data_IF_825647827259
#
_entry.id   IF_825647827259
#
_cell.length_a   1.000
_cell.length_b   1.000
_cell.length_c   1.000
_cell.angle_alpha   90.00
_cell.angle_beta   90.00
_cell.angle_gamma   90.00
#
_symmetry.space_group_name_H-M   'P 1'
#
loop_
_entity.id
_entity.type
_entity.pdbx_description
1 polymer ?
#
# COMPACT_ATOMS: atom_id res chain seq x y z
N UNK A 1 69.35 -38.45 33.77
CA UNK A 1 68.05 -38.92 32.63
C UNK A 1 68.38 -40.16 32.68
N UNK A 2 67.90 -41.54 32.99
CA UNK A 2 68.36 -43.01 33.10
C UNK A 2 66.69 -43.54 32.72
N UNK A 3 66.73 -43.98 31.59
CA UNK A 3 66.33 -45.00 30.99
C UNK A 3 64.68 -45.71 31.75
N UNK A 4 64.61 -46.09 30.38
CA UNK A 4 64.11 -47.87 29.61
C UNK A 4 62.60 -48.50 30.29
N UNK A 5 61.44 -48.74 29.63
CA UNK A 5 61.69 -49.70 28.53
C UNK A 5 60.43 -50.42 28.45
N UNK A 6 59.79 -50.60 26.74
CA UNK A 6 59.17 -51.90 26.58
C UNK A 6 57.63 -52.05 26.65
N UNK A 7 56.94 -52.07 26.27
CA UNK A 7 55.45 -52.29 25.97
C UNK A 7 55.34 -54.32 26.57
N UNK A 8 54.24 -54.80 25.59
CA UNK A 8 53.09 -54.93 24.98
C UNK A 8 52.11 -55.45 25.74
N UNK A 9 51.13 -55.23 24.10
CA UNK A 9 49.43 -55.60 24.12
C UNK A 9 49.27 -57.36 24.23
N UNK A 10 47.89 -57.49 24.70
CA UNK A 10 46.93 -58.26 24.32
C UNK A 10 45.62 -58.11 24.91
N UNK A 11 44.43 -57.94 24.33
CA UNK A 11 43.45 -58.91 23.88
C UNK A 11 42.51 -59.53 24.69
N UNK A 12 41.31 -59.54 24.56
CA UNK A 12 40.18 -60.68 24.96
C UNK A 12 39.54 -60.10 26.02
N UNK A 13 37.65 -60.38 26.30
CA UNK A 13 36.81 -60.88 26.28
C UNK A 13 35.61 -60.04 26.31
N UNK A 14 34.46 -61.03 25.73
CA UNK A 14 33.17 -60.69 25.93
C UNK A 14 32.45 -61.59 26.92
N UNK A 15 31.62 -61.80 27.63
CA UNK A 15 30.27 -62.12 27.90
C UNK A 15 29.15 -61.53 28.52
N UNK A 16 28.12 -61.41 28.05
CA UNK A 16 26.52 -62.09 27.60
C UNK A 16 26.00 -62.18 29.15
N UNK A 17 24.46 -61.54 28.67
CA UNK A 17 23.40 -62.20 29.55
C UNK A 17 23.66 -62.05 31.00
N UNK A 18 21.88 -61.27 31.72
CA UNK A 18 20.94 -60.88 31.22
C UNK A 18 20.52 -60.78 32.93
N UNK A 19 18.99 -59.54 32.81
CA UNK A 19 17.68 -59.81 32.75
C UNK A 19 16.81 -58.45 32.84
N UNK A 20 15.71 -59.05 32.06
CA UNK A 20 14.81 -57.75 31.84
C UNK A 20 13.79 -58.47 32.66
N UNK A 21 12.74 -57.83 32.96
CA UNK A 21 11.19 -57.98 32.41
C UNK A 21 10.79 -56.58 31.76
N UNK A 22 10.26 -56.71 30.52
CA UNK A 22 9.12 -56.18 29.62
C UNK A 22 8.31 -55.60 30.56
N UNK A 23 7.72 -54.94 29.35
CA UNK A 23 7.45 -53.95 28.17
C UNK A 23 5.37 -54.12 28.33
N UNK A 24 5.45 -52.79 27.91
CA UNK A 24 3.89 -52.18 26.60
C UNK A 24 4.30 -51.41 25.62
N UNK A 25 5.01 -51.27 24.18
CA UNK A 25 4.31 -51.39 23.16
C UNK A 25 4.48 -49.68 22.89
N UNK A 26 5.61 -49.63 21.76
CA UNK A 26 5.60 -49.36 20.44
C UNK A 26 5.22 -48.41 19.94
N UNK A 27 5.55 -47.30 19.06
CA UNK A 27 6.58 -47.30 18.19
C UNK A 27 6.83 -45.81 17.68
N UNK A 28 7.68 -45.92 16.88
CA UNK A 28 9.15 -44.44 16.24
C UNK A 28 8.68 -43.28 15.88
N UNK A 29 9.28 -43.12 16.25
CA UNK A 29 9.94 -40.92 15.10
C UNK A 29 9.76 -41.17 13.73
N UNK A 30 9.52 -40.90 12.85
CA UNK A 30 9.37 -40.35 11.43
C UNK A 30 9.75 -38.34 11.13
N UNK A 31 10.15 -38.28 10.21
CA UNK A 31 10.68 -36.82 10.06
C UNK A 31 9.82 -35.94 9.51
N UNK A 32 9.85 -34.59 10.41
CA UNK A 32 8.95 -33.27 9.94
C UNK A 32 9.42 -33.25 8.46
N UNK A 33 8.14 -33.95 7.55
CA UNK A 33 7.74 -33.36 6.27
C UNK A 33 6.27 -32.39 6.59
N UNK A 34 6.35 -30.72 6.56
CA UNK A 34 5.54 -30.12 6.44
C UNK A 34 5.34 -29.33 4.68
N UNK A 35 4.46 -30.19 3.97
CA UNK A 35 4.28 -29.66 2.43
C UNK A 35 3.55 -28.68 2.89
N UNK A 36 3.66 -27.46 2.15
CA UNK A 36 2.81 -26.07 2.09
C UNK A 36 1.35 -26.49 1.64
N UNK A 37 1.05 -27.31 1.27
CA UNK A 37 -0.48 -27.49 0.38
C UNK A 37 -1.21 -28.12 1.66
N UNK A 38 -1.98 -27.21 2.43
CA UNK A 38 -2.96 -27.67 2.98
C UNK A 38 -3.78 -26.40 4.00
N UNK A 39 -5.02 -25.42 3.34
CA UNK A 39 -5.53 -24.69 4.16
C UNK A 39 -6.13 -25.38 5.59
N UNK A 40 -6.24 -24.63 6.76
CA UNK A 40 -7.10 -25.42 7.50
C UNK A 40 -8.52 -25.05 7.36
N UNK A 41 -9.71 -25.99 7.06
CA UNK A 41 -11.16 -26.11 7.14
C UNK A 41 -11.83 -25.18 8.28
N UNK A 42 -11.95 -23.71 7.92
CA UNK A 42 -12.98 -23.37 8.58
C UNK A 42 -14.39 -24.10 8.57
N UNK A 43 -14.61 -24.18 9.78
CA UNK A 43 -16.51 -24.64 9.30
C UNK A 43 -17.30 -23.23 9.05
N UNK A 44 -18.43 -23.76 8.72
CA UNK A 44 -19.09 -22.24 7.99
C UNK A 44 -20.05 -21.40 9.03
N UNK A 45 -19.52 -20.24 9.38
CA UNK A 45 -19.84 -19.03 9.86
C UNK A 45 -21.90 -19.02 9.29
N UNK A 46 -22.53 -19.09 10.41
CA UNK A 46 -24.01 -19.12 9.77
C UNK A 46 -24.32 -18.19 9.34
N UNK A 47 -24.95 -17.97 7.77
CA UNK A 47 -25.21 -16.52 7.15
C UNK A 47 -26.38 -15.49 7.97
N UNK A 48 -26.12 -14.22 8.03
CA UNK A 48 -27.56 -13.52 8.58
C UNK A 48 -27.98 -13.63 7.31
N UNK A 49 -29.34 -14.04 7.43
CA UNK A 49 -30.63 -14.36 6.54
C UNK A 49 -30.50 -12.98 5.83
N UNK A 50 -30.32 -13.10 4.81
CA UNK A 50 -30.79 -12.50 3.23
C UNK A 50 -32.30 -12.05 3.38
N UNK A 51 -31.74 -10.38 3.75
CA UNK A 51 -33.54 -9.92 3.45
C UNK A 51 -33.71 -9.67 1.99
N UNK A 52 -34.67 -10.26 1.69
CA UNK A 52 -34.74 -10.35 0.25
C UNK A 52 -35.60 -8.88 0.10
N UNK A 53 -35.06 -7.75 -0.46
CA UNK A 53 -35.32 -6.68 -0.83
C UNK A 53 -36.40 -6.64 -2.36
N UNK A 54 -37.28 -7.73 -2.94
CA UNK A 54 -38.25 -7.60 -4.02
C UNK A 54 -39.20 -8.03 -3.50
N UNK A 55 -39.83 -6.40 -2.73
CA UNK A 55 -40.98 -6.29 -3.18
C UNK A 55 -41.72 -4.91 -2.67
N UNK A 56 -41.57 -4.16 -4.12
CA UNK A 56 -41.51 -2.66 -4.32
C UNK A 56 -43.19 -2.97 -5.15
N UNK A 57 -44.19 -3.63 -4.06
CA UNK A 57 -45.95 -3.11 -4.05
C UNK A 57 -45.98 -1.31 -3.98
N UNK A 58 -46.61 -1.06 -4.18
CA UNK A 58 -47.13 0.62 -4.42
C UNK A 58 -46.84 1.06 -2.92
N UNK A 59 -46.84 2.04 -2.31
CA UNK A 59 -46.83 2.49 -1.19
C UNK A 59 -47.13 3.97 -1.22
N UNK A 60 -47.79 4.37 0.21
CA UNK A 60 -48.26 6.02 0.04
C UNK A 60 -47.86 6.94 0.15
N UNK A 61 -48.02 7.93 0.26
CA UNK A 61 -47.34 9.73 -0.12
C UNK A 61 -47.11 9.91 1.27
N UNK A 62 -46.45 9.74 2.30
CA UNK A 62 -46.02 10.39 3.58
C UNK A 62 -45.23 11.55 3.33
N UNK A 63 -45.13 12.65 4.09
CA UNK A 63 -44.63 13.53 3.84
C UNK A 63 -42.95 13.30 4.91
N UNK A 64 -42.62 12.68 3.84
CA UNK A 64 -41.11 12.56 4.36
C UNK A 64 -40.30 14.13 4.69
N UNK A 65 -40.20 14.09 5.86
CA UNK A 65 -39.21 15.42 6.61
C UNK A 65 -37.83 14.99 6.15
N UNK A 66 -37.14 15.53 5.28
CA UNK A 66 -36.25 15.72 4.77
C UNK A 66 -34.98 16.33 5.31
N UNK A 67 -35.60 17.17 6.18
CA UNK A 67 -34.53 17.59 7.59
C UNK A 67 -33.96 16.69 8.45
N UNK A 68 -32.55 16.88 8.09
CA UNK A 68 -31.23 16.35 8.91
C UNK A 68 -31.77 16.73 10.54
N UNK A 69 -31.12 16.11 11.48
CA UNK A 69 -30.38 16.76 13.13
C UNK A 69 -29.85 18.21 12.89
N UNK A 70 -30.45 18.80 13.61
CA UNK A 70 -30.39 20.24 14.32
C UNK A 70 -28.25 20.41 14.88
N UNK A 71 -28.40 19.28 15.35
CA UNK A 71 -26.90 19.62 15.58
C UNK A 71 -26.17 17.90 15.14
N UNK A 72 -25.23 17.95 15.25
CA UNK A 72 -24.00 16.40 15.05
C UNK A 72 -23.57 16.32 16.03
N UNK A 73 -23.20 15.65 16.88
CA UNK A 73 -22.27 15.27 18.56
C UNK A 73 -21.26 13.98 17.49
N UNK A 74 -20.01 14.32 17.59
CA UNK A 74 -19.39 13.59 17.23
C UNK A 74 -18.52 12.94 18.61
N UNK A 75 -18.14 12.09 19.30
CA UNK A 75 -18.01 11.97 20.53
C UNK A 75 -18.58 13.13 21.87
N UNK A 76 -17.22 13.95 22.35
CA UNK A 76 -17.66 15.01 23.05
C UNK A 76 -17.67 15.97 22.60
N UNK A 77 -17.95 16.09 20.91
CA UNK A 77 -18.05 17.56 20.18
C UNK A 77 -19.44 17.61 19.65
N UNK A 78 -20.09 18.79 19.85
CA UNK A 78 -21.27 19.67 19.13
C UNK A 78 -20.91 20.12 17.73
N UNK A 79 -21.04 19.98 16.97
CA UNK A 79 -21.08 20.30 15.57
C UNK A 79 -22.30 21.72 15.45
N UNK A 80 -21.88 22.43 14.79
CA UNK A 80 -23.27 23.23 14.02
C UNK A 80 -23.39 22.70 12.43
N UNK A 81 -22.04 21.99 12.21
CA UNK A 81 -22.19 21.81 10.95
C UNK A 81 -21.80 20.24 10.83
N UNK A 82 -22.54 19.33 9.73
CA UNK A 82 -21.89 17.89 9.61
C UNK A 82 -20.69 18.55 8.58
N UNK A 83 -19.42 17.33 8.84
CA UNK A 83 -18.52 17.16 8.57
C UNK A 83 -18.56 16.25 7.49
N UNK A 84 -19.65 15.68 6.96
CA UNK A 84 -20.37 14.87 6.04
C UNK A 84 -21.67 15.63 5.27
N UNK A 85 -21.30 16.38 3.97
CA UNK A 85 -22.69 16.91 3.89
C UNK A 85 -23.41 15.26 2.27
N UNK A 86 -24.55 15.54 2.00
CA UNK A 86 -25.05 15.13 0.93
C UNK A 86 -24.68 15.47 -0.48
N UNK A 87 -24.41 16.50 -0.80
CA UNK A 87 -23.15 16.68 -1.69
C UNK A 87 -21.84 16.08 -2.03
N UNK A 88 -21.47 16.12 -0.64
CA UNK A 88 -20.25 15.67 -0.66
C UNK A 88 -20.70 13.96 -0.71
N UNK A 89 -21.62 13.33 -0.14
CA UNK A 89 -21.59 11.94 -0.50
C UNK A 89 -22.26 11.83 -1.83
N UNK A 90 -23.19 12.15 -2.81
CA UNK A 90 -23.69 11.89 -3.49
C UNK A 90 -21.88 12.24 -4.49
N UNK A 91 -21.07 13.30 -4.61
CA UNK A 91 -20.25 13.18 -5.17
C UNK A 91 -19.09 11.98 -5.10
N UNK A 92 -18.91 11.36 -4.00
CA UNK A 92 -17.87 10.05 -3.70
C UNK A 92 -18.71 9.12 -4.38
N UNK A 93 -20.17 9.14 -4.44
CA UNK A 93 -20.45 7.92 -5.15
C UNK A 93 -20.39 7.82 -6.79
N UNK A 94 -20.48 9.38 -7.21
CA UNK A 94 -20.17 9.09 -8.11
C UNK A 94 -18.83 8.97 -8.88
N UNK A 95 -17.69 9.12 -8.29
CA UNK A 95 -16.21 8.94 -8.29
C UNK A 95 -16.27 7.50 -8.13
N UNK A 96 -16.83 7.10 -7.21
CA UNK A 96 -16.93 5.33 -6.77
C UNK A 96 -17.76 4.64 -8.61
N UNK A 97 -18.87 5.27 -8.95
CA UNK A 97 -19.17 4.51 -9.98
C UNK A 97 -18.37 4.97 -11.19
N UNK A 98 -17.65 5.61 -11.78
CA UNK A 98 -16.37 5.83 -12.33
C UNK A 98 -15.40 4.93 -12.64
N UNK A 99 -14.67 4.96 -10.73
CA UNK A 99 -14.03 3.86 -10.71
C UNK A 99 -14.19 2.48 -11.21
N UNK A 100 -15.57 2.35 -10.84
CA UNK A 100 -15.90 0.46 -11.30
C UNK A 100 -15.98 0.62 -12.97
N UNK A 101 -16.72 1.53 -13.66
CA UNK A 101 -16.73 1.48 -15.02
C UNK A 101 -14.99 1.65 -15.54
N UNK A 102 -13.93 2.35 -15.00
CA UNK A 102 -12.88 2.22 -15.36
C UNK A 102 -12.59 0.95 -15.09
N UNK A 103 -12.35 0.11 -13.97
CA UNK A 103 -12.15 -1.28 -13.65
C UNK A 103 -12.85 -1.98 -14.71
N UNK A 104 -14.20 -1.89 -14.88
CA UNK A 104 -14.76 -3.24 -15.92
C UNK A 104 -13.91 -3.07 -17.13
N UNK A 105 -13.92 -1.95 -17.32
CA UNK A 105 -13.92 -1.86 -18.72
C UNK A 105 -12.04 -2.14 -18.98
N UNK A 106 -11.16 -2.26 -18.38
CA UNK A 106 -9.69 -2.92 -18.25
C UNK A 106 -10.24 -4.67 -17.67
N UNK A 107 -11.02 -4.75 -16.97
CA UNK A 107 -10.85 -6.24 -16.36
C UNK A 107 -11.74 -7.17 -17.61
N UNK A 108 -12.77 -6.18 -18.97
CA UNK A 108 -13.20 -6.70 -19.59
C UNK A 108 -12.51 -6.85 -20.81
N UNK A 109 -11.35 -5.92 -21.29
CA UNK A 109 -10.58 -5.49 -21.92
C UNK A 109 -11.95 -4.81 -23.42
N UNK A 110 -12.91 -4.22 -22.97
CA UNK A 110 -14.11 -3.74 -24.07
C UNK A 110 -13.69 -2.55 -24.40
N UNK A 111 -12.84 -2.54 -25.48
CA UNK A 111 -12.59 -1.16 -26.14
C UNK A 111 -11.57 -0.53 -25.82
N UNK A 112 -10.88 -1.21 -24.38
CA UNK A 112 -9.60 -0.59 -23.59
C UNK A 112 -7.90 -1.08 -24.38
N UNK A 113 -8.59 -1.95 -25.68
CA UNK A 113 -7.51 -2.54 -26.49
C UNK A 113 -6.04 -2.45 -26.32
N UNK A 114 -6.05 -2.97 -25.23
CA UNK A 114 -4.86 -3.08 -24.22
C UNK A 114 -3.59 -4.18 -24.95
N UNK A 115 -2.23 -4.15 -24.33
CA UNK A 115 -1.35 -4.79 -24.92
C UNK A 115 -1.74 -5.86 -24.98
N UNK A 116 -0.75 -6.64 -26.38
CA UNK A 116 -1.48 -8.08 -26.36
C UNK A 116 -0.80 -9.23 -25.17
N UNK A 117 0.24 -8.94 -24.57
CA UNK A 117 1.07 -9.53 -23.37
C UNK A 117 0.14 -9.35 -21.98
N UNK A 118 -0.86 -8.40 -22.05
CA UNK A 118 -1.97 -7.99 -21.06
C UNK A 118 -3.46 -8.76 -21.31
N UNK A 119 -3.51 -8.74 -22.84
CA UNK A 119 -4.81 -8.87 -23.16
C UNK A 119 -5.39 -10.38 -23.10
N UNK A 120 -4.41 -11.55 -22.60
CA UNK A 120 -4.43 -12.66 -22.66
C UNK A 120 -4.11 -13.11 -21.03
N UNK A 121 -4.14 -12.05 -20.11
CA UNK A 121 -4.44 -12.26 -18.90
C UNK A 121 -5.78 -12.07 -18.29
N UNK A 122 -6.05 -13.31 -16.80
CA UNK A 122 -7.43 -12.83 -16.44
C UNK A 122 -7.27 -11.70 -15.94
N UNK A 123 -9.39 -11.10 -15.63
CA UNK A 123 -9.13 -9.92 -15.33
C UNK A 123 -8.52 -9.43 -13.90
N UNK A 124 -8.39 -10.15 -12.78
CA UNK A 124 -7.58 -9.82 -11.59
C UNK A 124 -6.39 -9.34 -11.94
N UNK A 125 -5.13 -10.14 -12.96
CA UNK A 125 -4.00 -9.48 -13.47
C UNK A 125 -4.38 -8.10 -14.13
N UNK A 126 -5.61 -8.39 -15.12
CA UNK A 126 -5.16 -7.43 -15.70
C UNK A 126 -5.79 -5.70 -15.21
N UNK A 127 -6.26 -5.90 -13.87
CA UNK A 127 -6.23 -4.93 -13.20
C UNK A 127 -5.08 -4.45 -12.26
N UNK A 128 -4.63 -5.55 -11.90
CA UNK A 128 -3.46 -5.06 -10.93
C UNK A 128 -2.57 -4.64 -11.76
N UNK A 129 -1.92 -4.86 -13.00
CA UNK A 129 -0.83 -4.29 -13.87
C UNK A 129 -1.63 -2.75 -14.13
N UNK A 130 -2.43 -2.57 -14.46
CA UNK A 130 -3.25 -1.14 -14.89
C UNK A 130 -3.21 -0.59 -13.54
N UNK A 131 -3.82 -1.08 -12.81
CA UNK A 131 -3.43 -0.27 -11.20
C UNK A 131 -1.76 0.43 -10.58
N UNK A 132 -0.99 -0.74 -10.79
CA UNK A 132 0.51 -0.61 -11.33
C UNK A 132 0.73 0.39 -11.56
N UNK A 133 0.48 0.86 -13.36
CA UNK A 133 0.48 2.20 -14.19
C UNK A 133 0.35 3.53 -13.31
N UNK A 134 -1.17 3.21 -13.06
CA UNK A 134 -1.85 4.25 -12.04
C UNK A 134 -1.34 4.71 -11.16
N UNK A 135 -0.25 4.18 -10.31
CA UNK A 135 0.67 4.28 -9.43
C UNK A 135 1.45 5.07 -9.97
N UNK A 136 2.43 4.85 -10.74
CA UNK A 136 3.23 5.17 -11.22
C UNK A 136 3.03 7.32 -11.86
N UNK A 137 1.75 6.87 -11.71
CA UNK A 137 1.17 8.26 -12.94
C UNK A 137 0.61 9.15 -11.67
N UNK A 138 0.28 8.49 -10.91
CA UNK A 138 0.29 9.49 -9.28
C UNK A 138 1.38 10.02 -8.92
N UNK A 139 2.77 8.81 -8.74
CA UNK A 139 3.71 9.51 -8.47
C UNK A 139 4.41 11.34 -9.37
N UNK A 140 4.41 10.73 -10.60
CA UNK A 140 4.37 11.85 -10.96
C UNK A 140 3.23 13.20 -11.28
N UNK A 141 2.41 12.88 -10.63
CA UNK A 141 1.31 14.33 -10.85
C UNK A 141 1.63 14.65 -9.54
N UNK A 142 2.08 13.84 -8.29
CA UNK A 142 1.87 14.42 -6.89
C UNK A 142 3.14 15.10 -7.46
N UNK A 143 4.25 14.90 -7.75
CA UNK A 143 5.21 15.85 -7.53
C UNK A 143 5.17 17.17 -8.65
N UNK A 144 5.04 16.98 -9.36
CA UNK A 144 4.14 18.51 -10.10
C UNK A 144 2.75 18.95 -9.41
N UNK A 145 2.16 18.38 -9.08
CA UNK A 145 0.78 19.36 -8.83
C UNK A 145 1.31 20.86 -8.06
N UNK A 146 0.87 22.21 -8.43
CA UNK A 146 0.35 22.95 -7.77
C UNK A 146 -0.67 23.30 -6.76
N UNK A 147 -0.55 24.20 -5.76
CA UNK A 147 -1.92 24.29 -5.13
C UNK A 147 -2.38 25.68 -6.25
N UNK A 148 -4.08 26.29 -5.78
CA UNK A 148 -4.35 26.80 -6.33
C UNK A 148 -5.78 26.69 -6.10
N UNK A 149 -6.99 28.28 -6.40
CA UNK A 149 -7.96 28.38 -6.12
C UNK A 149 -8.98 27.03 -6.71
N UNK A 150 -9.86 26.58 -5.92
CA UNK A 150 -10.97 25.05 -6.26
C UNK A 150 -10.70 25.28 -7.87
N UNK A 151 -11.51 26.05 -8.47
CA UNK A 151 -11.79 26.42 -9.30
C UNK A 151 -11.05 26.20 -10.77
N UNK A 152 -9.44 27.35 -10.32
CA UNK A 152 -8.45 27.37 -11.12
C UNK A 152 -7.66 25.88 -11.44
N UNK A 153 -7.92 25.23 -9.98
CA UNK A 153 -7.16 23.97 -9.77
C UNK A 153 -7.97 22.80 -10.71
N UNK A 154 -9.12 22.83 -10.48
CA UNK A 154 -9.72 21.79 -11.25
C UNK A 154 -9.46 21.93 -12.91
N UNK A 155 -9.06 23.02 -13.22
CA UNK A 155 -9.31 23.43 -14.89
C UNK A 155 -7.68 23.09 -15.11
N UNK A 156 -7.22 23.42 -14.23
CA UNK A 156 -5.34 23.40 -14.61
C UNK A 156 -4.43 22.15 -13.59
N UNK A 157 -4.80 21.49 -12.84
CA UNK A 157 -4.42 20.51 -11.75
C UNK A 157 -4.80 19.33 -11.71
N UNK A 158 -6.61 19.42 -11.40
CA UNK A 158 -6.74 17.88 -11.73
C UNK A 158 -6.23 16.75 -12.36
N UNK A 159 -6.14 15.69 -12.03
CA UNK A 159 -5.25 14.76 -12.70
C UNK A 159 -6.75 13.87 -13.25
N UNK A 160 -6.07 12.82 -14.22
CA UNK A 160 -7.23 11.66 -14.62
C UNK A 160 -7.25 10.62 -13.45
N UNK A 161 -9.22 10.08 -14.25
CA UNK A 161 -9.42 9.65 -13.60
C UNK A 161 -8.55 8.47 -12.81
N UNK A 162 -7.72 7.57 -13.18
CA UNK A 162 -7.21 6.28 -12.40
C UNK A 162 -5.91 6.68 -11.05
N UNK A 163 -5.64 8.03 -11.63
CA UNK A 163 -4.93 8.96 -9.98
C UNK A 163 -5.92 9.21 -9.28
N UNK A 164 -6.86 9.53 -9.71
CA UNK A 164 -8.06 10.40 -8.55
C UNK A 164 -8.22 8.75 -7.92
N UNK A 165 -8.62 7.43 -8.63
CA UNK A 165 -8.50 6.03 -8.09
C UNK A 165 -7.61 5.89 -6.70
N UNK A 166 -6.32 6.34 -7.65
CA UNK A 166 -4.84 5.51 -6.45
C UNK A 166 -4.75 6.99 -5.19
N UNK A 167 -4.86 8.32 -5.66
CA UNK A 167 -5.23 9.60 -4.66
C UNK A 167 -6.35 9.31 -3.73
N UNK A 168 -7.75 8.96 -3.58
CA UNK A 168 -8.91 8.59 -3.00
C UNK A 168 -8.18 7.38 -2.15
N UNK A 169 -7.50 6.07 -2.47
CA UNK A 169 -7.48 4.85 -1.87
C UNK A 169 -6.38 5.21 -1.10
N UNK A 170 -5.55 6.25 -1.46
CA UNK A 170 -4.63 6.50 -0.69
C UNK A 170 -4.65 7.82 0.84
N UNK A 171 -5.93 8.95 0.65
CA UNK A 171 -6.51 9.47 1.66
C UNK A 171 -7.66 8.19 2.71
N UNK A 172 -7.95 6.93 2.22
CA UNK A 172 -8.64 6.17 3.00
C UNK A 172 -7.53 5.25 4.21
N UNK A 173 -6.26 5.91 4.28
CA UNK A 173 -4.91 5.68 5.01
C UNK A 173 -4.63 6.87 5.82
N UNK A 174 -5.66 7.60 6.17
CA UNK A 174 -5.59 9.07 7.00
C UNK A 174 -4.49 9.16 7.62
N UNK A 175 -3.18 8.11 8.82
CA UNK A 175 -2.34 8.31 8.87
C UNK A 175 -1.67 8.74 8.43
N UNK A 176 -1.25 7.43 7.58
CA UNK A 176 -0.16 7.09 6.33
C UNK A 176 -0.06 8.38 5.42
N UNK A 177 -1.31 8.44 4.83
CA UNK A 177 -1.74 9.99 4.23
C UNK A 177 -0.96 11.24 4.81
N UNK A 178 -1.31 11.23 5.97
CA UNK A 178 -0.68 12.57 6.70
C UNK A 178 0.38 12.28 7.23
N UNK A 179 1.26 11.59 7.28
CA UNK A 179 2.46 11.94 7.35
C UNK A 179 3.54 11.68 6.52
N UNK A 180 3.00 11.31 5.09
CA UNK A 180 3.81 11.28 3.71
C UNK A 180 3.73 12.61 3.54
N UNK A 181 2.40 13.15 3.24
CA UNK A 181 2.54 14.42 3.30
C UNK A 181 2.88 16.11 3.91
N UNK A 182 3.65 15.09 4.77
CA UNK A 182 4.95 16.04 5.91
C UNK A 182 6.41 15.26 5.57
N UNK A 183 6.12 14.04 5.35
CA UNK A 183 7.79 13.14 4.75
C UNK A 183 8.23 13.24 4.19
N UNK A 184 7.28 13.35 2.71
CA UNK A 184 7.86 12.83 1.47
C UNK A 184 8.08 14.54 0.61
N UNK A 185 8.86 14.79 0.28
CA UNK A 185 8.66 15.80 -1.05
C UNK A 185 7.78 16.73 -1.87
N UNK A 186 7.28 15.11 -2.63
CA UNK A 186 6.67 14.93 -4.26
C UNK A 186 5.37 15.54 -3.22
N UNK A 187 5.12 15.00 -2.15
CA UNK A 187 3.44 14.57 -1.42
C UNK A 187 3.30 16.33 -0.47
N UNK A 188 4.10 17.04 -0.53
CA UNK A 188 4.05 18.48 0.10
C UNK A 188 3.04 19.19 0.02
N UNK A 189 3.14 19.30 -1.54
CA UNK A 189 1.64 20.11 -1.71
C UNK A 189 0.50 19.76 -1.15
N UNK A 190 -0.33 18.41 -1.40
CA UNK A 190 -1.15 17.79 -0.90
C UNK A 190 -1.48 17.86 0.54
N UNK A 191 -0.40 18.31 1.60
CA UNK A 191 -0.91 18.55 2.56
C UNK A 191 -1.98 19.92 2.89
N UNK A 192 -1.34 20.98 1.58
CA UNK A 192 -1.90 21.95 1.33
C UNK A 192 -3.00 22.19 1.05
N UNK A 193 -3.66 20.58 -0.25
CA UNK A 193 -4.74 20.38 -0.48
C UNK A 193 -5.67 20.22 -0.05
N UNK A 194 -5.76 19.52 1.63
CA UNK A 194 -6.58 19.29 2.45
C UNK A 194 -8.09 18.83 1.71
N UNK A 195 -9.08 18.75 2.00
CA UNK A 195 -10.27 18.08 1.43
C UNK A 195 -10.67 17.83 0.45
N UNK A 196 -10.09 18.64 -0.94
CA UNK A 196 -9.81 18.94 -1.64
C UNK A 196 -10.68 18.29 -3.04
N UNK A 197 -10.07 17.14 -2.54
CA UNK A 197 -10.83 15.20 -3.90
C UNK A 197 -12.23 15.89 -3.91
N UNK A 198 -13.39 15.54 -2.87
CA UNK A 198 -14.39 15.59 -2.88
C UNK A 198 -14.93 17.15 -3.63
N UNK A 199 -14.65 18.58 -3.36
CA UNK A 199 -14.91 19.64 -3.85
C UNK A 199 -14.42 19.23 -5.20
N UNK A 200 -13.57 19.03 -5.78
CA UNK A 200 -12.91 18.98 -7.13
C UNK A 200 -13.81 18.29 -7.87
N UNK A 201 -14.20 16.76 -7.12
CA UNK A 201 -15.07 16.26 -8.47
C UNK A 201 -16.67 17.15 -7.98
N UNK A 202 -17.19 17.56 -7.38
CA UNK A 202 -18.08 18.21 -7.01
C UNK A 202 -18.01 19.48 -8.50
N UNK A 203 -17.19 20.41 -8.51
CA UNK A 203 -16.66 21.67 -9.54
C UNK A 203 -16.64 20.70 -10.66
N UNK A 204 -16.27 19.58 -11.20
CA UNK A 204 -15.59 19.13 -12.02
C UNK A 204 -16.72 18.64 -12.96
N UNK A 205 -18.25 18.16 -12.26
CA UNK A 205 -19.53 17.91 -12.47
C UNK A 205 -19.31 15.84 -12.38
N UNK A 206 -19.38 15.30 -13.30
CA UNK A 206 -19.23 13.34 -13.77
C UNK A 206 -17.92 13.05 -14.06
N UNK A 207 -16.98 12.58 -13.03
CA UNK A 207 -15.88 12.06 -13.31
C UNK A 207 -15.91 11.02 -14.83
N UNK A 208 -16.78 10.31 -14.72
CA UNK A 208 -17.13 9.22 -16.39
C UNK A 208 -16.89 9.93 -17.31
N UNK A 209 -17.66 11.23 -17.36
CA UNK A 209 -17.47 12.28 -18.60
C UNK A 209 -16.87 13.43 -18.58
N UNK A 210 -15.69 13.61 -17.44
CA UNK A 210 -15.29 14.62 -17.55
C UNK A 210 -14.07 14.66 -18.62
N UNK A 211 -14.27 16.08 -19.35
CA UNK A 211 -13.03 16.01 -20.55
C UNK A 211 -12.00 17.21 -20.16
N UNK A 212 -11.30 16.90 -20.11
CA UNK A 212 -10.08 18.13 -19.66
C UNK A 212 -9.95 19.11 -20.64
N UNK A 213 -9.57 20.55 -20.36
CA UNK A 213 -8.93 21.57 -21.48
C UNK A 213 -7.97 21.23 -22.46
N UNK A 214 -7.70 21.34 -23.78
CA UNK A 214 -6.73 21.30 -24.31
C UNK A 214 -5.60 21.87 -23.79
N UNK A 215 -5.29 22.45 -23.22
CA UNK A 215 -4.28 23.16 -22.16
C UNK A 215 -3.90 22.03 -21.25
N UNK A 216 -5.20 21.47 -20.58
CA UNK A 216 -4.38 20.82 -19.40
C UNK A 216 -3.74 19.28 -20.05
N UNK A 217 -4.50 19.11 -21.16
CA UNK A 217 -3.88 18.05 -21.45
C UNK A 217 -2.36 17.72 -22.32
N UNK A 218 -2.02 19.43 -22.61
CA UNK A 218 -0.69 19.24 -22.95
C UNK A 218 0.09 19.46 -21.83
N UNK A 219 -0.23 20.15 -20.95
CA UNK A 219 0.47 20.10 -19.46
C UNK A 219 0.86 19.03 -18.91
N UNK A 220 -0.39 18.22 -18.89
CA UNK A 220 -0.34 16.84 -18.32
C UNK A 220 0.66 16.28 -19.05
N UNK A 221 0.78 15.97 -20.73
CA UNK A 221 1.83 14.99 -21.27
C UNK A 221 3.16 15.87 -21.05
N UNK A 222 3.26 17.24 -21.07
CA UNK A 222 4.29 18.00 -20.33
C UNK A 222 5.30 17.05 -19.04
N UNK A 223 4.23 17.45 -17.88
CA UNK A 223 4.67 17.40 -16.76
C UNK A 223 4.83 16.20 -16.62
N UNK A 224 4.28 14.90 -17.06
CA UNK A 224 4.13 13.14 -16.53
C UNK A 224 4.58 12.49 -17.85
N UNK A 225 4.89 12.72 -18.95
CA UNK A 225 5.27 12.11 -20.37
C UNK A 225 4.68 10.88 -20.55
N UNK A 226 3.23 10.61 -19.98
CA UNK A 226 1.61 9.96 -20.41
C UNK A 226 0.66 10.81 -20.78
N UNK A 227 0.00 9.90 -21.99
CA UNK A 227 -1.09 10.40 -22.02
C UNK A 227 -2.57 10.76 -21.25
N UNK A 228 -3.42 11.70 -21.28
CA UNK A 228 -4.27 12.12 -20.44
C UNK A 228 -5.34 10.84 -19.83
N UNK A 229 -6.15 10.27 -20.86
CA UNK A 229 -6.27 9.01 -21.24
C UNK A 229 -5.52 7.84 -20.60
N UNK A 230 -6.19 6.97 -19.79
CA UNK A 230 -5.49 5.86 -18.81
C UNK A 230 -5.41 4.97 -19.69
N UNK A 231 -6.48 4.87 -20.50
CA UNK A 231 -6.63 3.39 -21.60
C UNK A 231 -5.43 3.80 -22.27
N UNK A 232 -5.41 4.84 -23.41
CA UNK A 232 -4.48 5.30 -24.03
C UNK A 232 -2.98 5.37 -23.72
N UNK A 233 -2.55 5.65 -22.22
CA UNK A 233 -1.33 6.03 -21.51
C UNK A 233 -0.55 4.52 -21.06
N UNK A 234 -1.94 3.62 -20.98
CA UNK A 234 -1.40 1.82 -20.39
C UNK A 234 -1.02 1.31 -21.33
N UNK A 235 -1.37 1.50 -22.80
CA UNK A 235 -0.67 1.11 -24.10
C UNK A 235 1.04 1.33 -24.32
N UNK A 236 1.65 2.67 -24.06
CA UNK A 236 2.19 3.35 -24.27
C UNK A 236 3.27 3.39 -23.11
N UNK A 237 2.80 3.00 -22.24
CA UNK A 237 3.49 2.76 -20.78
C UNK A 237 4.33 1.40 -20.34
N UNK A 238 5.37 1.20 -20.90
CA UNK A 238 5.53 -0.28 -21.79
C UNK A 238 6.69 -0.56 -19.93
N UNK A 239 7.86 0.51 -19.91
CA UNK A 239 8.96 0.28 -18.79
C UNK A 239 8.74 1.49 -17.74
N UNK A 240 9.23 0.83 -16.76
CA UNK A 240 10.04 2.32 -15.95
C UNK A 240 11.48 1.85 -15.50
N UNK A 241 11.82 3.05 -14.91
CA UNK A 241 13.28 2.76 -14.24
C UNK A 241 12.65 2.56 -12.78
N UNK A 242 14.10 1.56 -12.83
CA UNK A 242 14.70 1.39 -11.26
C UNK A 242 16.14 1.23 -11.03
N UNK A 243 16.46 2.39 -9.49
CA UNK A 243 17.93 2.20 -9.45
C UNK A 243 18.46 0.78 -8.82
N UNK A 244 19.50 0.27 -9.45
CA UNK A 244 20.21 -0.81 -8.42
C UNK A 244 20.48 -0.64 -7.01
N UNK A 245 20.19 -1.47 -6.03
CA UNK A 245 20.87 -1.11 -4.54
C UNK A 245 22.32 -1.10 -4.45
N UNK A 246 23.13 -1.71 -5.34
CA UNK A 246 24.25 -1.82 -4.88
C UNK A 246 25.05 -1.13 -5.34
N UNK A 247 24.89 -0.95 -7.46
CA UNK A 247 25.83 0.07 -7.89
C UNK A 247 25.31 1.44 -8.31
N UNK A 248 24.01 1.68 -7.90
CA UNK A 248 23.50 2.98 -8.25
C UNK A 248 22.96 3.37 -9.87
N UNK A 249 22.99 2.48 -10.19
CA UNK A 249 22.99 2.04 -11.61
C UNK A 249 21.24 2.38 -12.26
N UNK A 250 20.68 3.30 -12.96
CA UNK A 250 19.59 2.73 -13.35
C UNK A 250 19.55 1.65 -14.05
N UNK A 251 18.39 1.23 -14.20
CA UNK A 251 18.10 0.01 -14.64
C UNK A 251 16.37 0.32 -15.53
N UNK A 252 16.52 0.13 -16.66
CA UNK A 252 15.05 0.12 -17.68
C UNK A 252 14.21 -1.52 -17.08
N UNK A 253 12.82 -1.24 -16.96
CA UNK A 253 12.73 -2.84 -16.55
C UNK A 253 11.00 -2.67 -17.25
N UNK A 254 10.80 -3.73 -18.01
CA UNK A 254 9.47 -3.82 -18.51
C UNK A 254 8.51 -4.21 -17.33
N UNK A 255 7.23 -3.54 -17.84
CA UNK A 255 6.39 -3.86 -16.68
C UNK A 255 5.76 -5.36 -16.44
N UNK A 256 6.08 -5.97 -17.95
CA UNK A 256 5.61 -7.03 -17.92
C UNK A 256 6.53 -8.01 -18.64
N UNK A 257 6.93 -8.94 -18.26
CA UNK A 257 7.64 -10.05 -19.59
C UNK A 257 7.10 -11.44 -19.51
N UNK A 258 6.99 -12.02 -20.26
CA UNK A 258 6.52 -13.35 -20.74
C UNK A 258 6.89 -14.30 -19.61
N UNK A 259 8.17 -14.25 -19.15
CA UNK A 259 8.74 -15.38 -18.15
C UNK A 259 8.44 -14.80 -16.61
N UNK A 260 6.96 -13.99 -16.60
CA UNK A 260 6.88 -13.31 -15.49
C UNK A 260 7.51 -12.87 -14.42
N UNK A 261 8.49 -11.77 -14.66
CA UNK A 261 9.61 -11.37 -14.17
C UNK A 261 9.76 -10.10 -14.24
N UNK A 262 8.47 -9.37 -14.96
CA UNK A 262 8.34 -7.89 -15.44
C UNK A 262 8.09 -7.44 -13.54
N UNK A 263 8.14 -5.62 -13.69
CA UNK A 263 7.88 -5.51 -12.47
C UNK A 263 6.47 -4.99 -11.72
N UNK A 264 5.62 -5.10 -12.87
CA UNK A 264 4.12 -5.70 -12.37
C UNK A 264 3.71 -7.07 -12.34
N UNK A 265 4.59 -7.73 -12.16
CA UNK A 265 4.24 -9.38 -12.00
C UNK A 265 5.05 -9.78 -10.49
N UNK A 266 4.18 -10.06 -9.76
CA UNK A 266 4.93 -10.96 -7.94
C UNK A 266 6.12 -11.05 -8.00
N UNK A 267 6.51 -12.53 -9.39
CA UNK A 267 7.93 -12.88 -9.46
C UNK A 267 8.88 -11.57 -10.19
N UNK A 268 8.77 -10.05 -9.78
CA UNK A 268 9.75 -9.17 -10.29
C UNK A 268 11.42 -9.80 -10.09
N UNK A 269 12.30 -9.60 -10.99
CA UNK A 269 13.20 -10.14 -11.20
C UNK A 269 14.39 -9.26 -12.08
N UNK A 270 14.97 -8.68 -11.93
CA UNK A 270 16.19 -8.06 -13.19
C UNK A 270 17.79 -8.03 -12.86
N UNK A 271 18.04 -8.65 -13.52
CA UNK A 271 19.72 -8.36 -13.57
C UNK A 271 19.98 -7.04 -13.52
N UNK A 272 21.11 -6.40 -12.97
CA UNK A 272 21.70 -5.24 -13.09
C UNK A 272 22.77 -5.48 -14.04
N UNK A 273 22.67 -4.69 -15.40
CA UNK A 273 23.53 -4.40 -16.23
C UNK A 273 24.87 -4.34 -15.83
N UNK A 274 25.28 -3.56 -15.00
CA UNK A 274 26.97 -3.15 -14.61
C UNK A 274 27.24 -4.21 -13.33
N UNK A 275 26.35 -4.09 -12.25
CA UNK A 275 27.05 -5.25 -11.41
C UNK A 275 26.57 -6.62 -11.01
N UNK A 276 25.49 -7.15 -12.14
CA UNK A 276 25.09 -8.32 -11.81
C UNK A 276 24.31 -9.05 -10.65
N UNK A 277 23.87 -7.89 -9.69
CA UNK A 277 23.00 -8.27 -9.06
C UNK A 277 21.63 -8.39 -9.39
N UNK A 278 20.73 -9.40 -8.81
CA UNK A 278 19.70 -9.73 -9.59
C UNK A 278 18.49 -8.92 -8.54
N UNK A 279 17.86 -7.92 -8.76
CA UNK A 279 17.35 -6.47 -7.83
C UNK A 279 15.98 -7.39 -8.48
N UNK A 280 15.02 -7.42 -6.83
CA UNK A 280 14.02 -7.57 -6.51
C UNK A 280 13.05 -7.02 -5.89
N UNK A 281 11.68 -6.32 -5.40
CA UNK A 281 11.14 -5.81 -4.61
C UNK A 281 11.49 -5.77 -3.41
N UNK A 282 11.80 -6.83 -2.46
CA UNK A 282 12.42 -7.01 -1.37
C UNK A 282 14.03 -6.19 -1.10
N UNK A 283 14.53 -6.18 -2.54
CA UNK A 283 15.83 -5.60 -2.86
C UNK A 283 15.75 -3.80 -2.40
N UNK A 284 14.58 -3.44 -3.35
CA UNK A 284 14.14 -2.23 -3.38
C UNK A 284 13.91 -1.52 -2.12
N UNK A 285 12.83 -2.35 -1.26
CA UNK A 285 12.03 -1.98 0.27
C UNK A 285 13.29 -1.92 0.62
N UNK A 286 14.45 -2.64 1.62
CA UNK A 286 15.50 -2.68 1.82
C UNK A 286 16.45 -1.74 1.20
N UNK A 287 16.59 -1.25 0.25
CA UNK A 287 16.91 -0.07 -0.24
C UNK A 287 16.39 1.27 0.53
N UNK A 288 14.91 1.14 0.24
CA UNK A 288 14.27 2.54 0.98
C UNK A 288 14.57 2.85 2.03
N UNK A 289 14.50 1.52 2.97
CA UNK A 289 14.65 1.59 4.17
C UNK A 289 15.78 1.75 4.71
N UNK A 290 16.93 1.68 4.28
CA UNK A 290 18.39 1.58 4.72
C UNK A 290 18.61 2.88 4.53
N UNK A 291 17.85 3.94 3.12
CA UNK A 291 18.05 5.28 2.42
C UNK A 291 17.44 6.09 4.09
N UNK A 292 16.41 5.89 4.47
CA UNK A 292 15.83 6.21 5.46
C UNK A 292 16.30 6.37 6.67
N UNK A 293 16.98 5.09 7.53
CA UNK A 293 17.48 5.02 8.10
C UNK A 293 19.44 5.52 8.31
N UNK A 294 19.95 5.58 7.03
CA UNK A 294 21.00 6.17 7.52
C UNK A 294 21.22 7.68 7.14
N UNK A 295 19.98 8.13 6.64
CA UNK A 295 19.58 9.71 6.80
C UNK A 295 19.72 10.10 8.29
N UNK A 296 20.45 11.44 7.74
CA UNK A 296 20.72 12.32 9.43
C UNK A 296 19.80 13.20 9.62
N UNK A 297 19.19 13.09 10.81
CA UNK A 297 18.23 13.85 11.45
C UNK A 297 19.08 15.00 11.83
N UNK A 298 19.99 14.97 12.52
CA UNK A 298 20.89 15.85 12.83
C UNK A 298 21.55 17.11 12.10
N UNK A 299 21.17 17.02 10.87
CA UNK A 299 21.37 17.90 9.87
C UNK A 299 19.90 18.52 9.57
N UNK A 300 20.42 20.00 9.46
CA UNK A 300 18.93 20.63 8.85
C UNK A 300 18.02 19.85 7.38
N UNK A 301 17.30 19.24 7.28
CA UNK A 301 16.42 19.19 6.18
C UNK A 301 15.19 20.17 6.05
N UNK A 302 14.70 19.47 4.84
CA UNK A 302 12.77 20.20 4.47
C UNK A 302 12.49 18.76 4.59
N UNK A 303 11.45 19.39 4.89
CA UNK A 303 10.36 18.02 5.06
C UNK A 303 10.75 16.94 6.99
N UNK A 304 10.17 16.14 6.90
CA UNK A 304 10.04 14.95 7.87
C UNK A 304 11.00 13.64 7.28
N UNK A 305 11.64 13.52 6.09
CA UNK A 305 11.61 12.64 5.06
C UNK A 305 13.17 11.67 5.76
N UNK A 306 13.82 12.23 6.40
CA UNK A 306 14.68 12.07 7.33
C UNK A 306 14.58 10.86 8.49
N UNK A 307 13.15 10.77 8.87
CA UNK A 307 12.85 9.57 9.70
C UNK A 307 11.93 8.78 8.86
N UNK A 308 11.95 7.26 9.55
CA UNK A 308 11.28 5.93 9.62
C UNK A 308 9.48 6.83 9.21
N UNK A 309 9.35 5.76 7.90
CA UNK A 309 7.67 5.74 7.77
C UNK A 309 7.23 5.58 9.07
N UNK A 310 6.12 6.09 9.36
CA UNK A 310 5.04 5.45 10.59
C UNK A 310 5.78 5.42 11.99
N UNK A 311 6.46 6.56 11.92
CA UNK A 311 6.94 7.11 13.33
C UNK A 311 7.02 8.24 13.51
N UNK A 312 6.30 9.08 13.22
CA UNK A 312 6.06 10.80 13.23
C UNK A 312 4.81 10.98 13.97
N UNK A 313 4.14 10.34 13.65
CA UNK A 313 2.66 10.41 13.95
C UNK A 313 2.37 9.49 15.22
N UNK A 314 2.16 10.09 16.48
CA UNK A 314 1.79 9.16 17.88
C UNK A 314 -0.11 9.77 17.85
N UNK A 315 -0.78 9.08 18.69
CA UNK A 315 -2.20 9.48 19.04
C UNK A 315 -1.71 10.47 19.96
N UNK A 316 -1.02 11.24 20.42
CA UNK A 316 -1.42 12.72 21.24
C UNK A 316 -0.58 13.53 20.61
N UNK A 317 -0.12 13.30 19.25
CA UNK A 317 0.77 14.31 18.78
C UNK A 317 0.83 14.22 16.61
N UNK A 318 0.24 14.92 16.34
CA UNK A 318 0.55 14.89 14.87
C UNK A 318 1.86 14.95 14.28
N UNK A 319 2.82 15.41 15.08
CA UNK A 319 4.54 15.84 14.60
C UNK A 319 5.04 15.46 15.96
N UNK A 320 5.96 14.46 15.96
CA UNK A 320 6.83 13.53 17.34
C UNK A 320 8.17 13.74 16.96
N UNK A 321 8.67 14.49 16.97
CA UNK A 321 9.84 14.24 16.16
C UNK A 321 10.64 13.42 16.80
N UNK A 322 10.64 13.80 18.60
CA UNK A 322 11.39 13.18 19.82
C UNK A 322 11.08 11.87 19.87
N UNK A 323 9.68 11.72 19.58
CA UNK A 323 9.64 9.95 19.41
C UNK A 323 9.79 9.01 18.19
N UNK A 324 10.01 9.93 16.93
CA UNK A 324 10.47 9.41 15.56
C UNK A 324 11.98 9.15 15.99
N UNK A 325 12.58 10.05 16.46
CA UNK A 325 13.93 10.08 17.03
C UNK A 325 14.14 8.76 18.13
N UNK A 326 13.81 8.55 19.16
CA UNK A 326 13.94 7.57 20.13
C UNK A 326 13.88 6.08 19.21
N UNK A 327 13.05 6.02 18.05
CA UNK A 327 12.92 4.72 17.54
C UNK A 327 13.78 4.63 16.53
N UNK A 328 14.15 5.19 15.48
CA UNK A 328 15.15 5.27 15.03
C UNK A 328 16.64 5.17 15.51
N UNK A 329 17.05 6.27 16.73
CA UNK A 329 18.00 5.83 17.74
C UNK A 329 18.28 4.30 18.02
N UNK A 330 17.03 3.86 18.84
CA UNK A 330 17.08 2.48 18.88
C UNK A 330 17.37 1.10 17.86
N UNK A 331 16.86 1.44 16.37
CA UNK A 331 17.66 0.64 15.62
C UNK A 331 18.63 0.60 15.35
N UNK A 332 19.26 2.16 15.48
CA UNK A 332 20.30 2.51 14.98
C UNK A 332 21.78 1.43 15.61
N UNK A 333 21.50 1.88 16.88
CA UNK A 333 22.16 1.39 18.49
C UNK A 333 22.24 -0.07 17.98
N UNK A 334 20.85 -0.72 17.21
CA UNK A 334 21.36 -2.54 17.36
C UNK A 334 22.65 -2.94 16.76
N UNK A 335 22.68 -4.26 17.32
CA UNK A 335 23.80 -5.23 16.81
C UNK A 335 23.40 -5.38 15.44
N UNK A 336 22.32 -5.58 14.78
CA UNK A 336 21.99 -5.65 13.50
C UNK A 336 22.34 -4.70 12.42
N UNK A 337 21.55 -3.43 13.02
CA UNK A 337 22.11 -1.97 11.68
C UNK A 337 23.33 -0.99 12.52
N UNK A 338 24.22 -1.05 13.39
CA UNK A 338 24.80 -0.42 13.53
C UNK A 338 25.98 0.14 13.25
N UNK A 339 26.63 0.91 12.58
CA UNK A 339 27.65 1.13 11.63
C UNK A 339 28.53 0.59 12.32
N UNK A 340 29.69 0.18 11.54
CA UNK A 340 31.55 0.31 12.19
C UNK A 340 32.13 1.91 11.98
N UNK A 341 32.87 2.29 13.29
CA UNK A 341 33.10 3.46 13.30
C UNK A 341 33.90 4.24 12.24
N UNK A 342 33.70 5.30 11.96
CA UNK A 342 34.38 5.82 10.83
C UNK A 342 34.47 4.94 9.18
N UNK A 343 32.93 5.20 8.81
CA UNK A 343 32.25 4.95 7.68
C UNK A 343 31.39 6.14 7.58
N UNK A 344 31.42 6.30 5.82
CA UNK A 344 30.38 7.32 5.30
C UNK A 344 29.08 6.62 5.00
N UNK A 345 28.06 7.41 5.36
CA UNK A 345 26.85 7.01 5.18
C UNK A 345 26.28 6.55 3.91
N UNK A 346 26.78 6.53 2.98
CA UNK A 346 26.56 5.75 1.74
C UNK A 346 27.54 4.07 1.86
N UNK A 347 28.76 4.38 2.36
CA UNK A 347 29.10 2.99 2.69
C UNK A 347 28.15 2.24 4.00
N UNK A 348 27.89 2.64 5.05
CA UNK A 348 26.60 2.32 6.28
C UNK A 348 25.67 1.64 5.42
N UNK A 349 24.84 2.54 4.40
CA UNK A 349 24.14 2.09 3.57
C UNK A 349 24.17 0.69 2.68
N UNK A 350 25.59 0.70 2.02
CA UNK A 350 26.00 -0.79 1.24
C UNK A 350 26.46 -1.85 2.45
N UNK A 351 26.41 -1.41 3.58
CA UNK A 351 27.16 -2.94 4.97
C UNK A 351 25.57 -3.04 5.51
N UNK A 352 24.31 -2.16 5.32
CA UNK A 352 23.07 -3.05 5.51
C UNK A 352 22.40 -3.84 4.15
N UNK A 353 22.76 -3.46 3.15
CA UNK A 353 22.20 -3.88 2.08
C UNK A 353 23.23 -5.23 1.95
N UNK A 354 24.05 -5.33 2.00
CA UNK A 354 25.22 -6.72 2.17
C UNK A 354 24.97 -7.71 3.75
N UNK A 355 24.83 -6.97 4.56
CA UNK A 355 24.36 -7.98 5.36
C UNK A 355 23.17 -8.85 5.34
N UNK A 356 22.00 -8.53 5.10
CA UNK A 356 20.60 -8.67 4.44
C UNK A 356 20.64 -9.21 3.46
N UNK A 357 21.69 -9.82 2.51
CA UNK A 357 21.67 -10.68 1.40
C UNK A 357 20.74 -9.54 0.30
N UNK A 358 20.74 -7.79 0.31
CA UNK A 358 19.68 -7.81 -0.60
C UNK A 358 18.07 -8.05 -0.17
N UNK A 359 17.61 -8.28 0.87
CA UNK A 359 16.30 -8.32 1.22
C UNK A 359 15.85 -8.29 2.71
N UNK A 360 14.73 -7.30 2.38
CA UNK A 360 14.15 -7.36 3.95
C UNK A 360 13.68 -8.38 4.80
N UNK A 361 13.62 -9.27 4.32
CA UNK A 361 12.58 -10.84 4.74
C UNK A 361 13.30 -10.86 6.46
N UNK A 362 14.39 -10.70 6.31
CA UNK A 362 14.96 -11.26 7.46
C UNK A 362 15.45 -9.92 8.62
N UNK A 363 14.84 -8.76 8.27
CA UNK A 363 15.20 -7.81 9.30
C UNK A 363 14.18 -7.53 10.23
N UNK A 364 12.78 -7.79 10.14
CA UNK A 364 12.01 -7.83 11.41
C UNK A 364 12.39 -8.64 12.07
N UNK A 365 12.99 -9.85 12.30
CA UNK A 365 13.56 -10.96 13.21
C UNK A 365 14.63 -10.25 13.59
N UNK A 366 15.49 -9.58 12.82
CA UNK A 366 16.74 -8.69 13.28
C UNK A 366 16.90 -7.92 14.35
N UNK A 367 15.46 -6.78 14.36
CA UNK A 367 14.87 -5.32 14.91
C UNK A 367 13.92 -5.95 16.09
N UNK A 368 13.47 -6.87 16.08
CA UNK A 368 12.07 -6.83 16.67
C UNK A 368 12.50 -7.45 18.39
N UNK A 369 13.92 -7.94 18.27
CA UNK A 369 14.46 -8.53 19.43
C UNK A 369 15.02 -7.26 20.50
N UNK A 370 14.90 -5.48 20.44
CA UNK A 370 15.10 -4.77 20.47
C UNK A 370 13.77 -3.77 21.20
N UNK A 371 13.06 -4.14 21.48
CA UNK A 371 11.80 -3.55 21.79
C UNK A 371 11.12 -4.73 22.38
N UNK A 372 11.71 -4.74 23.30
CA UNK A 372 11.43 -5.91 24.46
C UNK A 372 10.05 -5.85 24.91
N UNK A 373 9.39 -4.65 25.53
CA UNK A 373 8.11 -5.09 25.52
C UNK A 373 7.13 -5.20 24.50
N UNK A 374 5.70 -6.09 24.60
CA UNK A 374 5.33 -6.58 23.94
C UNK A 374 4.44 -5.57 22.48
N UNK A 375 4.93 -4.18 23.03
CA UNK A 375 4.55 -3.38 21.46
C UNK A 375 5.24 -3.24 20.53
N UNK A 376 6.57 -3.31 20.90
CA UNK A 376 8.26 -3.38 20.09
C UNK A 376 7.96 -4.09 18.32
N UNK A 377 7.73 -5.22 18.59
CA UNK A 377 7.16 -5.92 17.65
C UNK A 377 6.08 -4.94 16.74
N UNK A 378 5.37 -4.85 16.97
CA UNK A 378 4.13 -4.33 16.49
C UNK A 378 4.48 -2.92 15.93
N UNK A 379 5.61 -2.44 16.26
CA UNK A 379 5.69 -0.78 15.96
C UNK A 379 6.79 -1.01 14.77
N UNK A 380 7.91 -2.64 14.99
CA UNK A 380 9.05 -2.81 14.00
C UNK A 380 8.12 -3.06 12.66
N UNK A 381 7.09 -3.55 12.72
CA UNK A 381 6.22 -4.89 11.44
C UNK A 381 5.13 -3.77 11.26
N UNK A 382 4.96 -2.32 11.87
CA UNK A 382 4.49 -1.23 10.91
C UNK A 382 5.38 -0.72 9.99
N UNK A 383 5.97 0.10 10.63
CA UNK A 383 7.42 0.42 9.86
C UNK A 383 8.05 -0.70 8.79
N UNK A 384 8.01 -1.41 9.28
CA UNK A 384 8.39 -2.82 7.78
C UNK A 384 7.56 -2.56 6.61
N UNK A 385 6.19 -2.07 7.38
CA UNK A 385 5.25 -2.61 6.22
C UNK A 385 4.98 -1.24 4.88
N UNK A 386 6.16 -0.43 5.61
CA UNK A 386 6.18 1.03 4.28
C UNK A 386 7.33 0.50 3.47
N UNK A 387 8.06 -0.43 3.45
CA UNK A 387 9.09 -0.42 2.96
C UNK A 387 9.23 -2.07 1.49
N UNK A 388 7.82 -2.10 0.66
CA UNK A 388 7.60 -3.05 -0.23
C UNK A 388 8.63 -3.00 -1.34
N UNK A 389 8.84 -1.72 -1.74
CA UNK A 389 9.41 -1.29 -3.01
C UNK A 389 10.34 -0.17 -3.10
N UNK A 390 10.51 0.00 -4.09
CA UNK A 390 11.08 1.27 -4.44
C UNK A 390 10.32 2.67 -4.77
N UNK A 391 8.87 2.73 -4.34
CA UNK A 391 8.26 3.37 -4.40
C UNK A 391 8.11 4.44 -3.23
N UNK A 392 7.94 6.32 -3.47
CA UNK A 392 8.36 6.72 -2.33
C UNK A 392 7.35 6.60 -0.81
N UNK A 393 5.79 6.32 -1.33
CA UNK A 393 5.01 6.00 -0.31
C UNK A 393 5.18 4.94 0.68
N UNK A 394 4.52 5.13 1.71
CA UNK A 394 4.51 4.38 2.90
C UNK A 394 3.75 3.08 3.12
N UNK A 395 2.51 3.34 1.72
CA UNK A 395 1.60 1.99 2.14
C UNK A 395 2.04 1.20 0.30
N UNK A 396 1.39 0.24 0.06
CA UNK A 396 1.48 -0.67 -1.27
C UNK A 396 0.01 -0.06 -1.33
N UNK A 397 0.26 0.92 -2.51
CA UNK A 397 -1.04 1.89 -2.79
C UNK A 397 -1.90 0.58 -4.24
N UNK A 398 -0.95 0.16 -4.89
CA UNK A 398 -1.47 -1.03 -5.45
C UNK A 398 -2.68 -1.87 -4.67
N UNK A 399 -1.88 -2.55 -3.61
CA UNK A 399 -2.83 -3.38 -3.08
C UNK A 399 -4.08 -2.54 -1.94
N UNK A 400 -3.99 -1.42 -1.47
CA UNK A 400 -4.57 -0.21 -1.54
C UNK A 400 -5.88 -0.24 -2.39
N UNK A 401 -5.73 0.43 -3.61
CA UNK A 401 -6.87 0.69 -4.35
C UNK A 401 -7.37 -0.87 -4.89
N UNK A 402 -6.86 -2.21 -4.78
CA UNK A 402 -7.40 -3.49 -5.30
C UNK A 402 -8.17 -3.74 -4.01
N UNK A 403 -7.86 -3.35 -2.78
CA UNK A 403 -8.92 -3.72 -1.73
C UNK A 403 -10.26 -3.08 -1.35
N UNK A 404 -10.20 -1.56 -1.83
CA UNK A 404 -11.29 -0.98 -2.15
C UNK A 404 -12.45 -1.34 -3.31
N UNK A 405 -11.65 -2.41 -3.84
CA UNK A 405 -12.61 -2.74 -5.09
C UNK A 405 -13.88 -3.61 -4.74
N UNK A 406 -13.40 -4.33 -3.32
CA UNK A 406 -14.62 -4.89 -3.07
C UNK A 406 -15.47 -4.22 -2.04
N UNK A 407 -15.07 -2.77 -1.84
CA UNK A 407 -16.45 -1.91 -1.39
C UNK A 407 -17.16 -1.37 -2.29
N UNK A 408 -16.09 -1.08 -3.54
CA UNK A 408 -17.27 -0.48 -4.52
C UNK A 408 -18.26 -0.92 -5.40
N UNK A 409 -17.57 -2.57 -5.64
CA UNK A 409 -18.49 -4.20 -5.99
C UNK A 409 -19.74 -3.93 -4.85
N UNK A 410 -19.87 -3.47 -3.88
CA UNK A 410 -20.96 -3.55 -2.97
C UNK A 410 -21.98 -2.61 -3.16
N UNK A 411 -21.50 -1.47 -3.10
CA UNK A 411 -22.10 -0.26 -3.65
C UNK A 411 -22.64 0.09 -4.78
N UNK A 412 -22.06 -0.75 -5.77
CA UNK A 412 -22.60 -0.89 -7.06
C UNK A 412 -23.44 -1.84 -7.31
N UNK A 413 -23.41 -3.47 -6.36
CA UNK A 413 -24.41 -3.43 -6.48
C UNK A 413 -25.78 -3.36 -5.87
N UNK A 414 -25.50 -2.68 -5.00
CA UNK A 414 -26.81 -1.83 -4.22
C UNK A 414 -27.46 -0.64 -4.92
N UNK A 415 -26.86 -0.52 -5.95
CA UNK A 415 -27.77 0.52 -6.96
C UNK A 415 -26.91 1.95 -6.42
N UNK A 416 -26.35 1.91 -5.59
CA UNK A 416 -26.23 3.37 -4.84
C UNK A 416 -24.90 4.26 -5.66
N UNK A 417 -24.40 3.66 -7.13
CA UNK A 417 -23.79 4.32 -7.86
C UNK A 417 -24.49 4.83 -8.92
N UNK A 418 -25.47 4.37 -9.02
CA UNK A 418 -26.33 4.89 -10.16
C UNK A 418 -26.62 6.26 -10.43
N UNK A 419 -26.80 7.21 -11.41
CA UNK A 419 -26.60 8.48 -11.27
C UNK A 419 -27.84 9.19 -10.49
N UNK A 420 -29.08 8.56 -11.13
CA UNK A 420 -30.31 9.00 -10.95
C UNK A 420 -30.57 8.12 -9.44
N UNK A 421 -29.71 7.39 -8.88
CA UNK A 421 -30.41 6.85 -7.64
C UNK A 421 -30.98 7.37 -6.18
N UNK A 422 -30.22 8.58 -5.97
CA UNK A 422 -30.16 9.45 -4.92
C UNK A 422 -31.03 11.13 -5.56
N UNK A 423 -31.90 11.16 -6.56
CA UNK A 423 -32.59 12.32 -7.17
C UNK A 423 -34.02 12.60 -6.56
N UNK A 424 -34.18 11.67 -6.25
CA UNK A 424 -35.75 11.72 -5.44
C UNK A 424 -35.40 12.28 -4.06
N UNK A 425 -36.14 13.06 -3.44
CA UNK A 425 -36.18 12.95 -1.96
C UNK A 425 -36.56 11.80 -0.99
N UNK A 426 -37.21 11.13 -1.59
CA UNK A 426 -37.35 9.85 -0.92
C UNK A 426 -36.03 8.84 -0.51
N UNK A 427 -35.64 8.62 -1.97
CA UNK A 427 -34.46 7.66 -2.00
C UNK A 427 -33.19 8.68 -0.76
N UNK A 428 -33.03 10.24 -1.04
CA UNK A 428 -32.31 10.97 -0.68
C UNK A 428 -32.28 10.73 1.27
N UNK A 429 -33.48 10.17 1.61
CA UNK A 429 -33.89 9.55 3.42
C UNK A 429 -32.05 9.06 3.69
N UNK A 430 -32.10 8.00 2.61
CA UNK A 430 -31.36 6.98 2.90
C UNK A 430 -29.74 7.11 3.09
N UNK A 431 -29.57 8.61 2.32
CA UNK A 431 -28.19 9.27 2.58
C UNK A 431 -28.15 10.06 3.88
N UNK A 432 -29.14 10.66 4.40
CA UNK A 432 -29.88 11.59 5.34
C UNK A 432 -29.27 10.65 6.55
N UNK A 433 -29.88 9.92 6.60
CA UNK A 433 -29.82 8.33 7.73
C UNK A 433 -28.45 7.87 7.83
N UNK A 434 -27.52 7.87 7.21
CA UNK A 434 -26.36 7.56 6.64
C UNK A 434 -25.37 8.53 7.67
N UNK A 435 -25.48 9.72 6.90
CA UNK A 435 -24.93 10.81 7.44
C UNK A 435 -25.06 10.99 8.42
N UNK A 436 -26.05 10.89 9.66
CA UNK A 436 -26.86 11.29 10.64
C UNK A 436 -25.56 10.13 11.67
N UNK A 437 -25.86 9.22 11.17
CA UNK A 437 -25.10 7.43 11.74
C UNK A 437 -23.50 7.82 11.78
N UNK A 438 -23.27 8.43 10.65
CA UNK A 438 -21.64 8.71 10.70
C UNK A 438 -21.34 9.85 11.92
N UNK A 439 -22.22 10.73 12.10
CA UNK A 439 -21.60 11.72 13.19
C UNK A 439 -22.29 11.23 14.30
N UNK A 440 -22.75 10.45 15.06
CA UNK A 440 -23.61 9.48 16.08
C UNK A 440 -22.45 9.14 16.59
#
# INVERSE_FOLDING_TARGET
>A
MSNIARGPSKIALRPSSSDLPRASSTAPLRPSTSDPSRSPTLAPARSPASASFHALGARPSADVDVAGPSQHQIGAKTLATPLVTAPYAKAHLRLLAAFKALRTAVEDNAGARLPEMVAGLDAARRWAWFVGLAVDRFECWADSVKPGSLRSWVRTQLPPLDVLMVWHAYMLNPRWYAEDCERLPLMKTLKGLGDRLLPAVIVAGDPATYQPTRERRMSWLADTGTHWDPLEASRDMTHRRVTCPKCAQDIETPYMTRDGTGYAQRTFAVTCPSCRLTVRKAALGLAKFADDLVSDHETPHVGFGVYLAGTLHTEAKTTDEDHATRIKNALIRSKALRSRTQITRAQWRQEILEKFNYSIAALPAAVSLLLLDGGGRRIVNRILSAYTDDRPFSIDLVGAVIRQGSFIEKMHSFGWTQADFFDAPQDEVVLVHAITRYHA
#
